data_IF_622018160479
#
_entry.id   IF_622018160479
#
_cell.length_a   1.000
_cell.length_b   1.000
_cell.length_c   1.000
_cell.angle_alpha   90.00
_cell.angle_beta   90.00
_cell.angle_gamma   90.00
#
_symmetry.space_group_name_H-M   'P 1'
#
loop_
_entity.id
_entity.type
_entity.pdbx_description
1 polymer ?
#
# COMPACT_ATOMS: atom_id res chain seq x y z
N UNK A 1 7.99 -1.87 -10.01
CA UNK A 1 8.04 -3.18 -9.25
C UNK A 1 7.57 -2.99 -7.62
N UNK A 2 6.90 -3.53 -6.98
CA UNK A 2 6.37 -3.68 -5.75
C UNK A 2 6.71 -4.77 -5.16
N UNK A 3 7.22 -4.35 -4.08
CA UNK A 3 8.08 -4.84 -2.93
C UNK A 3 7.65 -4.91 -1.72
N UNK A 4 7.86 -5.75 -0.58
CA UNK A 4 7.98 -5.42 0.99
C UNK A 4 8.94 -4.35 1.22
N UNK A 5 7.91 -3.50 2.03
CA UNK A 5 8.89 -2.09 2.41
C UNK A 5 8.47 -0.88 1.10
N UNK A 6 7.49 -1.53 0.28
CA UNK A 6 7.29 -0.31 -0.69
C UNK A 6 5.83 0.19 -0.60
N UNK A 7 5.69 1.52 -0.88
CA UNK A 7 4.64 2.73 -0.32
C UNK A 7 3.48 2.40 -1.28
N UNK A 8 2.66 2.07 -1.12
CA UNK A 8 1.54 1.99 -2.23
C UNK A 8 0.09 2.67 -2.32
N UNK A 9 -0.34 3.09 -3.41
CA UNK A 9 -1.86 3.85 -2.94
C UNK A 9 -2.98 2.86 -3.70
N UNK A 10 -3.62 2.84 -3.02
CA UNK A 10 -5.34 1.78 -3.32
C UNK A 10 -5.62 2.89 -4.53
N UNK A 11 -6.27 1.86 -5.61
CA UNK A 11 -6.52 2.54 -6.81
C UNK A 11 -8.14 2.02 -7.59
N UNK A 12 -8.36 1.43 -6.65
CA UNK A 12 -9.86 0.69 -6.30
C UNK A 12 -10.89 1.52 -6.02
N UNK A 13 -11.73 2.26 -6.99
CA UNK A 13 -12.52 3.40 -6.12
C UNK A 13 -14.02 2.43 -5.69
N UNK A 14 -13.68 1.03 -5.85
CA UNK A 14 -15.06 0.70 -4.98
C UNK A 14 -14.82 0.42 -3.59
N UNK A 15 -13.46 0.33 -3.54
CA UNK A 15 -12.82 -0.09 -2.00
C UNK A 15 -12.67 1.44 -1.05
N UNK A 16 -13.45 1.20 0.24
CA UNK A 16 -12.91 2.14 1.29
C UNK A 16 -11.76 2.52 1.89
N UNK A 17 -10.52 1.73 1.08
CA UNK A 17 -9.04 1.95 1.16
C UNK A 17 -8.73 3.12 0.11
N UNK A 18 -9.25 3.32 -1.32
CA UNK A 18 -9.56 4.45 -2.39
C UNK A 18 -8.86 5.04 -1.92
N UNK A 19 -7.47 5.53 -2.51
CA UNK A 19 -6.62 6.90 -2.46
C UNK A 19 -5.96 6.99 -1.38
N UNK A 20 -6.13 5.78 -0.38
CA UNK A 20 -5.23 5.93 1.09
C UNK A 20 -3.34 4.67 0.30
N UNK A 21 -2.78 5.55 1.33
CA UNK A 21 -1.71 4.61 1.28
C UNK A 21 -0.95 4.38 2.04
N UNK A 22 -0.19 3.00 1.86
CA UNK A 22 0.04 2.16 3.42
C UNK A 22 1.55 1.52 2.61
N UNK A 23 2.20 0.81 3.38
CA UNK A 23 3.50 -0.09 3.07
C UNK A 23 3.18 -1.40 3.18
N UNK A 24 3.70 -1.73 2.39
CA UNK A 24 3.66 -3.22 1.96
C UNK A 24 4.63 -3.87 3.31
N UNK A 25 3.67 -4.80 3.33
CA UNK A 25 4.81 -5.71 4.45
C UNK A 25 5.23 -7.23 4.26
N UNK A 26 4.53 -7.71 3.18
CA UNK A 26 4.56 -9.05 2.55
C UNK A 26 3.49 -9.39 1.29
N UNK A 27 4.04 -10.23 0.26
CA UNK A 27 3.69 -10.57 -0.93
C UNK A 27 3.30 -11.85 -0.76
N UNK A 28 2.38 -12.38 -1.78
CA UNK A 28 2.06 -13.98 -1.57
C UNK A 28 1.46 -13.94 -2.72
N UNK A 29 1.56 -14.84 -4.05
CA UNK A 29 0.95 -15.19 -5.08
C UNK A 29 0.75 -13.23 -5.61
N UNK A 30 -0.50 -13.21 -5.79
CA UNK A 30 -1.20 -12.34 -6.52
C UNK A 30 -1.83 -11.28 -5.76
N UNK A 31 -1.39 -11.08 -4.37
CA UNK A 31 -1.69 -10.49 -3.33
C UNK A 31 -1.00 -9.48 -2.38
N UNK A 32 -0.83 -8.78 -2.03
CA UNK A 32 0.33 -7.90 -1.35
C UNK A 32 -0.43 -7.62 0.00
N UNK A 33 -0.08 -8.11 1.73
CA UNK A 33 -0.59 -7.32 2.71
C UNK A 33 -0.50 -5.63 2.66
N UNK A 34 -0.99 -4.79 2.71
CA UNK A 34 -0.90 -3.37 3.63
C UNK A 34 -1.18 -2.87 4.88
N UNK A 35 -0.32 -2.09 5.14
CA UNK A 35 -0.28 -1.80 6.56
C UNK A 35 -0.41 -0.19 6.67
N UNK A 36 -1.75 0.34 7.09
CA UNK A 36 -2.26 1.66 7.56
C UNK A 36 -2.07 1.83 8.45
N UNK A 37 -1.34 2.83 8.69
CA UNK A 37 -0.88 3.61 9.93
C UNK A 37 -1.29 5.13 10.33
N UNK A 38 -1.94 5.16 11.50
CA UNK A 38 -2.58 6.64 12.25
C UNK A 38 -2.64 6.82 13.27
N UNK A 39 -1.65 7.60 14.14
CA UNK A 39 -1.09 7.29 15.46
C UNK A 39 -1.09 6.24 15.89
N UNK A 40 -1.88 5.60 16.89
CA UNK A 40 -1.69 4.48 17.97
C UNK A 40 -2.82 2.96 17.20
N UNK A 41 -3.42 3.44 16.09
CA UNK A 41 -4.06 2.08 14.88
C UNK A 41 -3.18 2.05 13.81
N UNK A 42 -3.21 0.92 13.88
CA UNK A 42 -2.54 0.25 12.88
C UNK A 42 -3.85 -1.02 12.26
N UNK A 43 -3.94 -0.91 11.13
CA UNK A 43 -4.68 -1.98 10.18
C UNK A 43 -4.12 -2.83 8.76
N UNK A 44 -4.05 -3.82 9.13
CA UNK A 44 -3.49 -4.87 7.81
C UNK A 44 -4.75 -5.39 7.24
N UNK A 45 -4.31 -5.07 5.99
CA UNK A 45 -5.74 -5.13 4.83
C UNK A 45 -4.73 -5.99 3.92
N UNK A 46 -5.13 -6.89 3.19
CA UNK A 46 -5.08 -7.36 1.73
C UNK A 46 -5.38 -7.15 0.45
N UNK A 47 -4.73 -6.60 -0.55
CA UNK A 47 -5.01 -6.30 -1.87
C UNK A 47 -4.65 -7.06 -2.80
N UNK A 48 -5.17 -7.14 -3.89
CA UNK A 48 -4.56 -7.74 -4.88
C UNK A 48 -3.60 -6.94 -5.76
N UNK A 49 -3.08 -7.12 -6.26
CA UNK A 49 -1.45 -6.27 -6.55
C UNK A 49 -2.19 -5.51 -8.47
N UNK A 50 -3.44 -5.67 -8.43
CA UNK A 50 -3.96 -4.57 -9.28
C UNK A 50 -4.66 -3.42 -8.79
N UNK A 51 -4.77 -3.77 -7.67
CA UNK A 51 -6.20 -2.74 -6.91
C UNK A 51 -4.96 -1.55 -6.33
N UNK A 52 -3.96 -2.08 -6.34
CA UNK A 52 -2.98 -1.31 -5.49
C UNK A 52 -1.45 -0.46 -6.74
N UNK A 53 -1.00 0.75 -6.72
CA UNK A 53 0.21 1.15 -7.54
C UNK A 53 1.12 1.82 -6.76
N UNK A 54 2.53 1.71 -6.41
CA UNK A 54 3.33 2.35 -6.39
C UNK A 54 3.69 3.60 -6.25
N UNK A 55 4.03 4.10 -5.08
CA UNK A 55 3.92 5.57 -4.86
C UNK A 55 5.34 5.80 -5.19
N UNK A 56 5.50 6.91 -6.11
CA UNK A 56 6.87 7.48 -6.09
C UNK A 56 7.33 8.56 -5.13
N UNK A 57 8.06 7.89 -4.22
CA UNK A 57 8.72 9.41 -3.18
C UNK A 57 9.35 9.64 -4.06
N UNK A 58 9.58 10.77 -4.58
CA UNK A 58 10.53 11.91 -5.10
C UNK A 58 11.79 11.80 -3.95
N UNK A 59 12.66 11.09 -3.63
CA UNK A 59 13.16 11.90 -2.22
C UNK A 59 13.86 13.17 -2.19
N UNK A 60 13.01 13.44 -1.28
CA UNK A 60 13.57 15.08 -0.87
C UNK A 60 14.66 15.17 -0.61
N UNK A 61 15.02 16.10 -1.23
CA UNK A 61 16.64 16.79 -1.26
C UNK A 61 16.82 16.77 0.28
N UNK A 62 17.69 15.45 0.88
CA UNK A 62 18.68 16.31 2.21
C UNK A 62 19.56 17.04 1.71
#
# INVERSE_FOLDING_TARGET
MILPGSTVKVVNPNDIYYQFEGLVQRISDDKAAVLFENGNWDKLVTFRLSEIEPVNLTKGKK
#
